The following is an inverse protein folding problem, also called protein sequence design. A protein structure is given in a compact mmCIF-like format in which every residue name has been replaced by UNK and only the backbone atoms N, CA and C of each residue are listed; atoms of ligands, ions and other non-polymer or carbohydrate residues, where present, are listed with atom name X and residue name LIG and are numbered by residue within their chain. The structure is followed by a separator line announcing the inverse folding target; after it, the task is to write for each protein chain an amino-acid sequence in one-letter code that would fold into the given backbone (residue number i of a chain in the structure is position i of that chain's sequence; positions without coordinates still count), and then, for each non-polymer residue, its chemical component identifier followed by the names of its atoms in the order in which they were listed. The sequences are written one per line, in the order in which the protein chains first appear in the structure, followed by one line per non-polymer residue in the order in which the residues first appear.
data_IF_939232971289
#
_entry.id   IF_939232971289
#
_cell.length_a   1.000
_cell.length_b   1.000
_cell.length_c   1.000
_cell.angle_alpha   90.00
_cell.angle_beta   90.00
_cell.angle_gamma   90.00
#
_symmetry.space_group_name_H-M   'P 1'
#
loop_
_entity.id
_entity.type
_entity.pdbx_description
1 polymer ?
#
# COMPACT_ATOMS: atom_id res chain seq x y z
N UNK A 1 6.69 6.76 46.30
CA UNK A 1 6.47 7.43 45.31
C UNK A 1 7.87 7.07 43.99
N UNK A 2 7.28 6.09 43.36
CA UNK A 2 8.29 5.87 42.19
C UNK A 2 7.80 6.43 40.89
N UNK A 3 8.08 7.37 40.05
CA UNK A 3 7.62 7.48 38.58
C UNK A 3 8.51 6.82 37.98
N UNK A 4 8.20 5.69 37.04
CA UNK A 4 8.87 4.64 36.47
C UNK A 4 8.37 5.49 35.27
N UNK A 5 9.23 5.98 34.47
CA UNK A 5 9.36 6.47 33.66
C UNK A 5 9.63 5.55 32.27
N UNK A 6 8.38 5.88 31.13
CA UNK A 6 8.02 4.69 30.24
C UNK A 6 9.09 5.30 28.97
N UNK A 7 10.14 4.23 29.34
CA UNK A 7 11.22 4.57 28.25
C UNK A 7 10.86 3.78 26.75
N UNK A 8 10.97 4.68 25.29
CA UNK A 8 10.26 4.76 24.56
C UNK A 8 11.05 3.37 23.58
N UNK A 9 9.96 2.53 23.55
CA UNK A 9 10.48 0.45 22.50
C UNK A 9 10.72 1.32 21.02
N UNK A 10 10.43 2.85 20.71
CA UNK A 10 10.96 3.07 19.69
C UNK A 10 12.11 2.83 18.87
N UNK A 11 13.34 2.59 20.26
CA UNK A 11 14.73 2.25 19.60
C UNK A 11 15.24 1.22 19.34
N UNK A 12 14.74 0.50 19.12
CA UNK A 12 15.10 -1.12 18.51
C UNK A 12 15.14 -1.17 17.12
N UNK A 13 14.22 -0.54 16.39
CA UNK A 13 14.36 -0.52 14.68
C UNK A 13 14.66 0.78 14.51
N UNK A 14 15.22 0.89 13.07
CA UNK A 14 16.08 1.77 12.50
C UNK A 14 14.44 2.58 11.43
N UNK A 15 13.41 1.41 11.25
CA UNK A 15 12.24 2.40 10.53
C UNK A 15 11.36 1.55 10.92
N UNK A 16 10.40 1.66 10.71
CA UNK A 16 8.84 1.28 10.68
C UNK A 16 8.81 0.44 9.67
N UNK A 17 9.47 0.09 8.37
CA UNK A 17 9.33 -0.90 7.91
C UNK A 17 10.15 -2.18 8.37
N UNK A 18 10.81 -1.61 8.65
CA UNK A 18 12.01 -2.86 9.78
C UNK A 18 11.11 -3.26 10.88
N UNK A 19 10.11 -2.74 11.37
CA UNK A 19 9.30 -3.30 12.31
C UNK A 19 8.47 -4.11 11.82
N UNK A 20 7.89 -3.38 11.04
CA UNK A 20 6.93 -4.42 10.10
C UNK A 20 7.28 -5.52 9.01
N UNK A 21 8.71 -6.00 9.03
CA UNK A 21 9.39 -7.24 8.59
C UNK A 21 9.24 -8.04 9.73
N UNK A 22 10.28 -7.07 10.77
CA UNK A 22 9.94 -8.46 11.82
C UNK A 22 8.64 -8.73 12.49
N UNK A 23 7.88 -7.61 12.46
CA UNK A 23 6.21 -8.57 13.36
C UNK A 23 5.67 -9.35 11.95
N UNK A 24 6.23 -9.25 10.72
CA UNK A 24 5.85 -10.29 10.11
C UNK A 24 6.16 -11.90 10.29
N UNK A 25 7.26 -11.89 10.37
CA UNK A 25 8.20 -12.94 11.09
C UNK A 25 7.85 -13.64 12.45
N UNK A 26 7.59 -12.34 13.26
CA UNK A 26 6.71 -12.79 15.03
C UNK A 26 5.38 -13.73 14.35
N UNK A 27 4.41 -13.28 13.34
CA UNK A 27 3.23 -13.66 13.24
C UNK A 27 3.09 -14.61 12.27
N UNK A 28 4.11 -15.15 11.66
CA UNK A 28 4.49 -16.35 11.41
C UNK A 28 4.50 -17.42 11.84
N UNK A 29 5.25 -17.21 12.67
CA UNK A 29 5.71 -18.64 14.10
C UNK A 29 4.58 -18.26 15.00
N UNK A 30 3.90 -17.24 15.50
CA UNK A 30 2.74 -17.12 16.20
C UNK A 30 1.44 -16.36 15.67
N UNK A 31 0.71 -16.87 14.65
CA UNK A 31 -0.17 -16.72 13.95
C UNK A 31 -1.27 -15.51 15.50
N UNK A 32 -1.60 -16.26 15.94
CA UNK A 32 -2.71 -16.08 17.02
C UNK A 32 -2.29 -15.23 18.04
N UNK A 33 -0.86 -14.94 18.62
CA UNK A 33 -0.88 -13.44 19.57
C UNK A 33 -0.87 -12.71 20.11
N UNK A 34 -2.01 -12.39 20.52
CA UNK A 34 -2.69 -10.87 20.56
C UNK A 34 -1.88 -9.91 20.94
N UNK A 35 -0.98 -9.62 21.29
CA UNK A 35 0.03 -8.54 21.12
C UNK A 35 0.64 -8.32 19.96
N UNK A 36 1.10 -9.54 19.15
CA UNK A 36 1.28 -8.90 17.87
C UNK A 36 0.26 -8.67 16.95
N UNK A 37 -0.76 -9.01 17.07
CA UNK A 37 -1.83 -8.67 16.40
C UNK A 37 -2.64 -7.42 16.80
N UNK A 38 -2.09 -7.14 17.92
CA UNK A 38 -2.25 -5.60 18.54
C UNK A 38 -1.47 -4.87 17.67
N UNK A 39 0.14 -4.95 17.87
CA UNK A 39 1.10 -4.25 17.17
C UNK A 39 0.67 -3.90 15.43
N UNK A 40 0.16 -5.08 15.09
CA UNK A 40 -0.12 -5.38 13.61
C UNK A 40 -0.83 -4.26 13.23
N UNK A 41 -2.13 -4.27 13.74
CA UNK A 41 -3.37 -3.21 13.82
C UNK A 41 -2.98 -1.90 13.85
N UNK A 42 -1.81 -1.66 14.96
CA UNK A 42 -1.31 -0.26 15.07
C UNK A 42 -0.22 0.38 13.76
N UNK A 43 0.54 -0.76 12.93
CA UNK A 43 1.48 -0.34 12.20
C UNK A 43 0.65 -0.54 10.54
N UNK A 44 -0.75 -0.62 10.98
CA UNK A 44 -1.16 -0.45 9.37
C UNK A 44 -2.78 0.38 9.93
N UNK A 45 -2.37 1.15 11.14
CA UNK A 45 -3.67 1.80 11.22
C UNK A 45 -3.61 3.21 10.25
N UNK A 46 -4.63 3.67 10.35
CA UNK A 46 -5.18 5.16 9.52
C UNK A 46 -4.27 6.30 9.52
N UNK A 47 -3.52 6.35 10.60
CA UNK A 47 -2.47 7.46 10.76
C UNK A 47 -1.09 7.24 10.02
N UNK A 48 -0.85 5.39 10.03
CA UNK A 48 0.40 4.84 9.96
C UNK A 48 0.42 4.81 7.96
N UNK A 49 -0.96 4.77 7.56
CA UNK A 49 -1.58 4.52 6.36
C UNK A 49 -1.31 5.26 5.47
N UNK A 50 -1.35 6.90 6.37
CA UNK A 50 -1.71 8.62 5.63
C UNK A 50 -0.13 8.96 5.37
N UNK A 51 0.88 8.66 6.70
CA UNK A 51 2.08 8.22 6.53
C UNK A 51 2.95 7.93 5.62
N UNK A 52 2.33 6.51 5.06
CA UNK A 52 3.32 6.01 4.00
C UNK A 52 2.81 6.21 3.22
N UNK A 53 1.43 6.93 3.10
CA UNK A 53 0.56 7.66 1.28
C UNK A 53 1.80 9.04 1.56
N UNK A 54 2.41 10.17 2.22
CA UNK A 54 2.57 11.05 2.27
C UNK A 54 4.69 11.03 2.27
N UNK A 55 4.83 9.23 1.85
CA UNK A 55 5.99 9.42 0.69
C UNK A 55 5.79 8.92 -0.05
N UNK A 56 4.27 9.11 -0.81
CA UNK A 56 4.27 8.56 -1.93
C UNK A 56 3.34 7.24 -2.06
N UNK A 57 2.51 7.67 -3.21
CA UNK A 57 1.81 6.56 -3.48
C UNK A 57 1.83 6.33 -5.28
N UNK A 58 2.28 4.30 -5.09
CA UNK A 58 2.26 4.22 -6.59
C UNK A 58 0.89 3.05 -6.72
N UNK A 59 0.56 3.12 -7.86
CA UNK A 59 -0.45 2.40 -9.01
C UNK A 59 0.38 1.60 -9.42
N UNK A 60 -0.01 -0.15 -9.09
CA UNK A 60 0.34 -1.07 -9.29
C UNK A 60 -0.55 -1.70 -10.33
N UNK A 61 -0.25 -2.10 -11.79
CA UNK A 61 -1.09 -3.24 -12.29
C UNK A 61 -0.56 -3.44 -13.52
N UNK A 62 -1.81 -4.42 -14.03
CA UNK A 62 -1.21 -5.10 -15.34
C UNK A 62 -1.96 -4.20 -16.58
N UNK A 63 -1.31 -4.05 -17.67
CA UNK A 63 -1.49 -3.20 -18.69
C UNK A 63 -2.84 -3.54 -19.27
N UNK A 64 -3.37 -4.43 -19.03
CA UNK A 64 -5.06 -5.00 -19.32
C UNK A 64 -6.08 -4.03 -18.58
N UNK A 65 -5.54 -3.52 -17.43
CA UNK A 65 -5.94 -2.70 -16.45
C UNK A 65 -5.67 -1.29 -16.46
N UNK A 66 -4.83 -0.75 -17.49
CA UNK A 66 -4.24 0.31 -17.85
C UNK A 66 -5.63 1.97 -17.55
N UNK A 67 -6.99 1.71 -17.87
CA UNK A 67 -7.82 2.32 -18.26
C UNK A 67 -8.24 2.80 -16.78
N UNK A 68 -8.57 1.66 -16.59
CA UNK A 68 -9.08 1.70 -14.80
C UNK A 68 -7.75 2.44 -13.70
N UNK A 69 -6.65 2.25 -13.94
CA UNK A 69 -5.64 2.92 -13.10
C UNK A 69 -5.54 4.12 -13.68
N UNK A 70 -5.64 4.89 -14.55
CA UNK A 70 -5.73 5.82 -14.95
C UNK A 70 -6.69 7.07 -14.22
N UNK A 71 -7.80 6.02 -14.55
CA UNK A 71 -9.45 6.77 -13.58
C UNK A 71 -8.98 6.76 -12.15
N UNK A 72 -8.41 5.77 -11.63
CA UNK A 72 -8.42 5.75 -10.29
C UNK A 72 -7.44 7.20 -9.86
N UNK A 73 -6.05 7.36 -10.40
CA UNK A 73 -5.42 8.46 -10.31
C UNK A 73 -5.90 9.57 -10.21
N UNK A 74 -7.12 9.66 -11.45
CA UNK A 74 -7.78 11.24 -11.41
C UNK A 74 -8.60 11.46 -10.47
N UNK A 75 -9.50 10.49 -10.19
CA UNK A 75 -10.59 10.50 -9.21
C UNK A 75 -9.99 10.65 -7.73
N UNK A 76 -8.44 10.13 -7.44
CA UNK A 76 -8.09 10.40 -6.31
C UNK A 76 -7.38 11.76 -6.47
N UNK A 77 -6.56 12.22 -7.50
CA UNK A 77 -6.26 13.70 -7.69
C UNK A 77 -7.52 14.34 -7.43
N UNK A 78 -8.99 14.28 -7.68
CA UNK A 78 -9.77 14.98 -7.69
C UNK A 78 -9.84 15.48 -5.89
N UNK A 79 -9.52 14.72 -5.03
CA UNK A 79 -9.22 14.83 -3.89
C UNK A 79 -8.11 15.26 -2.77
N UNK A 80 -7.13 15.74 -3.76
CA UNK A 80 -5.36 15.88 -3.55
C UNK A 80 -5.04 14.80 -3.19
N UNK A 81 -5.11 13.32 -3.29
CA UNK A 81 -4.43 12.50 -2.98
C UNK A 81 -3.92 12.51 -4.31
N UNK A 82 -2.30 12.73 -4.04
CA UNK A 82 -1.47 12.55 -5.54
C UNK A 82 -1.18 11.35 -5.67
N UNK A 83 -0.91 10.49 -6.93
CA UNK A 83 -0.45 8.84 -6.80
C UNK A 83 0.53 9.19 -8.49
N UNK A 84 1.53 8.41 -8.18
CA UNK A 84 2.34 7.82 -8.94
C UNK A 84 1.37 6.31 -10.19
N UNK A 85 1.58 6.96 -10.97
CA UNK A 85 1.34 5.71 -12.32
C UNK A 85 2.55 6.22 -13.38
N UNK A 86 2.95 5.25 -14.10
CA UNK A 86 3.91 5.06 -14.77
C UNK A 86 3.44 5.49 -16.64
N UNK A 87 2.17 5.36 -16.91
CA UNK A 87 1.62 6.12 -18.30
C UNK A 87 1.19 7.48 -17.80
N UNK A 88 1.27 8.00 -17.03
CA UNK A 88 1.22 9.58 -16.63
C UNK A 88 2.34 10.21 -16.13
N UNK A 89 3.62 9.19 -15.82
CA UNK A 89 4.72 9.92 -14.94
C UNK A 89 6.11 9.85 -15.94
N UNK A 90 6.01 8.72 -16.65
CA UNK A 90 7.34 8.28 -17.50
C UNK A 90 7.51 8.87 -18.83
N UNK A 91 8.21 10.17 -18.75
CA UNK A 91 8.12 10.56 -20.31
C UNK A 91 8.81 9.90 -21.70
N UNK A 92 8.74 10.10 -22.86
CA UNK A 92 9.16 9.39 -23.86
C UNK A 92 10.81 9.12 -24.17
N UNK A 93 10.91 9.83 -23.43
CA UNK A 93 12.82 10.33 -24.01
C UNK A 93 13.27 9.87 -21.91
N UNK A 94 13.03 9.52 -21.15
CA UNK A 94 13.29 8.60 -19.74
C UNK A 94 13.85 7.05 -20.00
N UNK A 95 14.22 6.90 -19.81
CA UNK A 95 14.54 5.29 -19.36
C UNK A 95 13.05 4.82 -18.40
N UNK A 96 12.54 3.95 -18.87
CA UNK A 96 11.50 3.74 -18.44
C UNK A 96 12.07 2.97 -17.00
N UNK A 97 12.42 1.87 -17.02
CA UNK A 97 12.93 1.05 -16.00
C UNK A 97 13.41 1.67 -14.95
N UNK A 98 14.29 2.56 -14.88
CA UNK A 98 14.92 3.87 -13.74
C UNK A 98 13.97 4.56 -13.41
N UNK A 99 12.94 4.91 -13.97
CA UNK A 99 12.04 5.27 -13.38
C UNK A 99 10.70 5.37 -12.26
N UNK A 100 10.22 3.85 -12.70
CA UNK A 100 9.48 2.79 -11.82
C UNK A 100 10.13 2.81 -10.67
N UNK A 101 11.37 2.01 -11.46
CA UNK A 101 12.66 1.59 -10.29
C UNK A 101 12.49 2.72 -8.83
N UNK A 102 12.99 4.13 -9.36
CA UNK A 102 12.85 5.08 -8.16
C UNK A 102 11.85 5.67 -7.91
N UNK A 103 10.42 5.40 -8.43
CA UNK A 103 9.58 5.46 -8.02
C UNK A 103 8.79 4.51 -6.59
N UNK A 104 8.82 3.25 -6.92
CA UNK A 104 8.61 2.01 -6.29
C UNK A 104 9.29 1.95 -4.88
N UNK A 105 11.25 2.66 -5.16
CA UNK A 105 11.96 2.99 -4.07
C UNK A 105 11.06 4.08 -3.12
N UNK A 106 10.88 5.26 -3.43
CA UNK A 106 10.50 6.40 -3.21
C UNK A 106 8.61 6.33 -2.52
N UNK A 107 7.96 5.40 -2.81
CA UNK A 107 6.92 5.33 -2.37
C UNK A 107 6.71 4.29 -1.14
N UNK A 108 6.09 5.08 -0.08
CA UNK A 108 5.60 4.02 1.03
C UNK A 108 4.24 2.99 0.80
N UNK A 109 3.45 3.44 0.19
CA UNK A 109 2.55 3.01 -0.04
C UNK A 109 2.00 2.27 -1.70
N UNK A 110 1.37 1.29 -1.70
CA UNK A 110 1.06 0.52 -3.48
C UNK A 110 -0.75 0.70 -3.10
N UNK A 111 -0.87 0.77 -4.48
CA UNK A 111 -2.52 0.46 -4.47
C UNK A 111 -1.95 -0.49 -6.26
N UNK A 112 -2.48 -1.72 -5.70
CA UNK A 112 -2.13 -2.92 -5.88
C UNK A 112 -3.56 -3.06 -6.80
N UNK A 113 -3.98 -3.12 -8.36
CA UNK A 113 -4.85 -3.19 -8.87
C UNK A 113 -5.22 -5.00 -8.88
N UNK A 114 -5.58 -5.62 -8.64
CA UNK A 114 -6.41 -7.07 -8.57
C UNK A 114 -7.10 -7.16 -9.81
N UNK A 115 -6.80 -8.45 -10.89
CA UNK A 115 -7.67 -8.44 -11.92
C UNK A 115 -7.41 -9.70 -12.32
N UNK A 116 -7.65 -10.90 -12.90
CA UNK A 116 -7.18 -12.40 -13.63
C UNK A 116 -6.47 -11.63 -13.79
N UNK A 117 -5.93 -10.77 -14.60
CA UNK A 117 -4.47 -10.79 -15.71
C UNK A 117 -3.33 -10.13 -14.88
N UNK A 118 -3.80 -9.24 -14.29
CA UNK A 118 -2.71 -8.69 -13.24
C UNK A 118 -2.46 -10.23 -12.57
N UNK A 119 -2.94 -11.25 -12.10
CA UNK A 119 -2.20 -12.24 -11.07
C UNK A 119 -1.64 -13.54 -11.75
N UNK A 120 -1.57 -13.23 -13.86
CA UNK A 120 -1.30 -13.85 -14.49
C UNK A 120 0.62 -13.66 -14.72
N UNK A 121 0.26 -12.00 -14.35
CA UNK A 121 1.36 -11.21 -14.89
C UNK A 121 2.36 -11.57 -13.80
N UNK A 122 3.55 -12.12 -13.71
CA UNK A 122 4.98 -12.31 -12.89
C UNK A 122 5.44 -11.51 -12.81
N UNK A 123 5.72 -9.96 -13.59
CA UNK A 123 6.29 -8.85 -13.46
C UNK A 123 5.80 -7.97 -12.61
N UNK A 124 4.14 -7.94 -12.35
CA UNK A 124 3.50 -7.18 -11.56
C UNK A 124 3.33 -8.20 -10.12
N UNK A 125 2.83 -8.91 -10.03
CA UNK A 125 3.14 -10.15 -9.11
C UNK A 125 4.26 -10.12 -8.29
N UNK A 126 5.20 -10.52 -8.75
CA UNK A 126 6.71 -10.23 -8.29
C UNK A 126 6.77 -8.83 -7.84
N UNK A 127 6.53 -7.89 -8.76
CA UNK A 127 7.00 -6.36 -8.29
C UNK A 127 5.75 -6.21 -6.33
N UNK A 128 4.67 -6.63 -6.70
CA UNK A 128 3.76 -6.83 -5.26
C UNK A 128 4.50 -7.70 -4.00
N UNK A 129 5.37 -8.68 -4.76
CA UNK A 129 5.35 -9.48 -3.63
C UNK A 129 7.08 -8.90 -3.01
N UNK A 130 7.78 -8.51 -3.63
CA UNK A 130 9.32 -7.43 -3.27
C UNK A 130 9.05 -6.17 -2.67
N UNK A 131 7.73 -5.03 -3.12
CA UNK A 131 7.36 -4.25 -2.08
C UNK A 131 6.76 -4.74 -0.24
N UNK A 132 6.26 -5.73 -0.69
CA UNK A 132 5.44 -6.30 0.56
C UNK A 132 6.43 -6.71 1.12
N UNK A 133 7.58 -7.62 0.67
CA UNK A 133 8.90 -7.77 1.52
C UNK A 133 9.86 -6.59 2.18
N UNK A 134 9.84 -5.40 1.54
CA UNK A 134 10.59 -4.35 1.86
C UNK A 134 9.73 -3.65 3.14
N UNK A 135 8.60 -4.03 3.91
CA UNK A 135 7.93 -3.97 4.97
C UNK A 135 6.97 -2.59 4.55
N UNK A 136 6.55 -2.20 3.73
CA UNK A 136 5.95 -0.94 2.29
C UNK A 136 4.24 -1.09 2.94
N UNK A 137 3.52 -0.65 2.98
CA UNK A 137 2.00 -1.21 2.42
C UNK A 137 1.48 -1.38 1.28
N UNK A 138 0.46 -2.01 1.28
CA UNK A 138 -0.10 -2.38 -0.18
C UNK A 138 -1.87 -2.44 0.02
N UNK A 139 -2.34 -1.74 -0.45
CA UNK A 139 -3.94 -1.93 -0.25
C UNK A 139 -4.21 -2.36 -1.83
N UNK A 140 -4.96 -4.13 -1.60
CA UNK A 140 -5.70 -4.59 -2.71
C UNK A 140 -6.37 -3.55 -3.03
N UNK A 141 -7.16 -3.55 -4.61
CA UNK A 141 -7.53 -3.19 -5.21
C UNK A 141 -8.47 -4.08 -6.26
N UNK A 142 -9.60 -4.21 -5.69
CA UNK A 142 -9.94 -4.84 -6.62
C UNK A 142 -10.94 -4.95 -7.30
N UNK A 143 -10.10 -4.61 -9.25
CA UNK A 143 -11.07 -4.18 -10.17
C UNK A 143 -11.61 -4.99 -10.94
N UNK A 144 -11.45 -6.28 -11.05
CA UNK A 144 -12.54 -7.41 -11.87
C UNK A 144 -12.14 -8.53 -10.76
N UNK A 145 -13.01 -9.59 -10.69
CA UNK A 145 -13.48 -10.63 -9.49
C UNK A 145 -12.24 -11.35 -10.13
N UNK A 146 -11.04 -11.88 -8.80
CA UNK A 146 -10.26 -12.67 -9.08
C UNK A 146 -10.04 -13.60 -7.50
N UNK A 147 -9.22 -14.55 -7.85
CA UNK A 147 -9.30 -15.64 -6.82
C UNK A 147 -7.92 -14.50 -6.17
N UNK A 148 -8.18 -14.38 -5.04
CA UNK A 148 -7.24 -13.78 -3.73
C UNK A 148 -6.19 -14.41 -3.17
N UNK A 149 -6.80 -16.16 -3.10
CA UNK A 149 -6.31 -17.29 -2.37
C UNK A 149 -4.54 -16.98 -2.15
N UNK A 150 -4.21 -16.76 -1.49
CA UNK A 150 -2.43 -16.91 -1.23
C UNK A 150 -2.01 -15.36 -0.82
N UNK A 151 -3.25 -13.94 -1.09
CA UNK A 151 -2.80 -12.82 -0.84
C UNK A 151 -2.42 -12.31 0.50
N UNK A 152 -1.15 -12.36 1.20
CA UNK A 152 -0.93 -11.86 2.30
C UNK A 152 -0.39 -10.88 2.59
N UNK A 153 -1.56 -9.60 2.41
CA UNK A 153 -1.93 -8.59 2.72
C UNK A 153 -2.43 -8.34 4.17
N UNK A 154 -1.79 -7.26 5.00
CA UNK A 154 -2.48 -6.93 6.14
C UNK A 154 -3.69 -5.61 6.11
N UNK A 155 -3.77 -5.51 5.22
CA UNK A 155 -4.97 -4.42 5.00
C UNK A 155 -5.81 -5.13 4.00
N UNK A 156 -7.27 -4.61 4.75
CA UNK A 156 -8.29 -5.69 3.83
C UNK A 156 -8.26 -5.16 2.47
N UNK A 157 -8.86 -5.62 1.11
CA UNK A 157 -8.85 -5.36 -0.12
C UNK A 157 -9.95 -4.67 0.11
N UNK A 158 -10.32 -3.41 -1.08
CA UNK A 158 -11.34 -2.72 -1.54
C UNK A 158 -11.75 -3.12 -2.83
N UNK A 159 -12.76 -3.47 -3.03
CA UNK A 159 -13.78 -4.00 -3.94
C UNK A 159 -14.31 -2.52 -4.87
N UNK A 160 -13.87 -2.92 -6.24
CA UNK A 160 -14.12 -1.36 -6.87
C UNK A 160 -15.06 -2.43 -8.64
N UNK A 161 -15.37 -3.42 -7.99
CA UNK A 161 -16.00 -4.57 -9.07
C UNK A 161 -17.61 -4.05 -9.44
N UNK A 162 -18.07 -3.37 -8.60
CA UNK A 162 -19.61 -2.96 -8.61
C UNK A 162 -20.03 -1.14 -8.62
N UNK A 163 -19.11 -0.74 -7.78
CA UNK A 163 -19.40 1.13 -8.09
C UNK A 163 -17.80 1.71 -7.63
N UNK A 164 -17.20 2.42 -8.55
CA UNK A 164 -15.98 3.06 -8.16
C UNK A 164 -16.12 4.21 -7.04
N UNK A 165 -17.14 4.97 -7.40
CA UNK A 165 -17.50 6.14 -6.22
C UNK A 165 -17.39 5.51 -4.53
N UNK A 166 -17.35 4.33 -4.82
CA UNK A 166 -17.43 3.50 -2.98
C UNK A 166 -16.40 3.59 -3.10
N UNK A 167 -15.62 2.74 -3.68
CA UNK A 167 -13.98 2.23 -3.55
C UNK A 167 -13.61 3.54 -3.64
N UNK A 168 -13.40 5.17 -3.78
CA UNK A 168 -13.02 6.02 -4.27
C UNK A 168 -13.03 6.88 -2.85
N UNK A 169 -14.47 6.63 -2.46
CA UNK A 169 -14.48 7.24 -1.09
C UNK A 169 -14.03 6.78 0.27
N UNK A 170 -14.34 5.45 0.07
CA UNK A 170 -12.99 4.17 0.44
C UNK A 170 -11.36 4.25 1.03
N UNK A 171 -10.97 4.80 -0.36
CA UNK A 171 -9.62 4.98 -0.37
C UNK A 171 -9.42 6.70 0.51
N UNK A 172 -10.12 7.50 0.12
CA UNK A 172 -10.25 8.65 0.56
C UNK A 172 -10.60 8.71 2.08
N UNK A 173 -11.25 8.03 2.89
CA UNK A 173 -11.10 8.13 4.19
C UNK A 173 -10.20 7.62 5.02
N UNK A 174 -9.39 6.44 4.24
CA UNK A 174 -8.41 5.91 4.74
C UNK A 174 -7.07 6.94 4.46
N UNK A 175 -6.92 7.69 2.97
CA UNK A 175 -5.92 8.08 2.79
C UNK A 175 -6.12 9.60 3.09
N UNK A 176 -7.02 10.74 2.92
CA UNK A 176 -6.93 11.83 3.04
C UNK A 176 -6.65 12.57 4.24
N UNK A 177 -5.38 13.42 4.26
CA UNK A 177 -4.90 13.75 5.48
C UNK A 177 -5.92 15.11 5.88
N UNK A 178 -6.85 15.27 7.29
CA UNK A 178 -7.59 16.73 7.36
C UNK A 178 -6.25 17.51 7.43
N UNK A 179 -6.75 18.81 6.50
CA UNK A 179 -5.50 19.98 6.55
C UNK A 179 -6.16 20.29 7.96
N UNK A 180 -5.32 20.50 8.75
CA UNK A 180 -5.26 21.39 9.72
C UNK A 180 -5.72 22.62 9.20
N UNK A 181 -7.08 22.70 9.72
CA UNK A 181 -7.55 24.63 9.69
C UNK A 181 -6.56 25.54 10.83
#
# INVERSE_FOLDING_TARGET
MQNQSRKDDTTQFASIEQKRIALRRALYEKPHDPNLLKARDELISKEALQAAAQKGIFISYSRCDELFAFELAIRLNDYGIQTWLDSIHVREQQDWYEEVTRALNRAGLMLAVFSPEALEDRDVTNEWARFMASGKLLIPIIHRACDLKGLNSWIAPIDFTRRLDIGIQQLRLMLEVDAEV
#
